data_IF_457598544841
#
_entry.id   IF_457598544841
#
_cell.length_a   1.000
_cell.length_b   1.000
_cell.length_c   1.000
_cell.angle_alpha   90.00
_cell.angle_beta   90.00
_cell.angle_gamma   90.00
#
_symmetry.space_group_name_H-M   'P 1'
#
loop_
_entity.id
_entity.type
_entity.pdbx_description
1 polymer ?
#
# COMPACT_ATOMS: atom_id res chain seq x y z
N UNK A 1 6.69 15.39 28.17
CA UNK A 1 6.94 16.06 27.55
C UNK A 1 6.20 16.00 25.58
N UNK A 2 5.06 15.97 25.98
CA UNK A 2 4.55 15.86 24.38
C UNK A 2 4.81 16.21 23.25
N UNK A 3 5.43 15.38 22.71
CA UNK A 3 5.65 15.86 21.22
C UNK A 3 4.86 15.88 20.20
N UNK A 4 4.26 17.20 19.99
CA UNK A 4 2.96 17.79 19.08
C UNK A 4 3.34 17.12 17.06
N UNK A 5 2.67 16.04 17.12
CA UNK A 5 2.40 16.24 15.74
C UNK A 5 2.36 17.16 15.04
N UNK A 6 3.39 17.40 13.99
CA UNK A 6 3.40 18.24 13.11
C UNK A 6 2.27 17.84 12.12
N UNK A 7 1.14 18.46 11.67
CA UNK A 7 0.37 17.95 10.58
C UNK A 7 1.30 18.51 9.60
N UNK A 8 1.80 16.71 8.40
CA UNK A 8 2.46 17.48 7.26
C UNK A 8 1.00 18.54 6.34
N UNK A 9 0.88 19.49 6.34
CA UNK A 9 -0.26 20.28 5.64
C UNK A 9 0.87 21.32 4.95
N UNK A 10 0.30 21.39 3.56
CA UNK A 10 1.13 22.06 2.71
C UNK A 10 0.42 23.58 2.45
N UNK A 11 0.27 23.87 4.18
CA UNK A 11 -0.63 25.25 4.09
C UNK A 11 -1.84 25.45 3.15
N UNK A 12 -2.47 24.33 2.17
CA UNK A 12 -3.69 24.90 1.71
C UNK A 12 -4.47 23.77 2.11
N UNK A 13 -4.47 23.32 3.11
CA UNK A 13 -5.10 22.34 3.58
C UNK A 13 -5.63 21.11 2.53
N UNK A 14 -4.37 20.46 1.71
CA UNK A 14 -4.35 19.36 1.17
C UNK A 14 -3.16 18.68 1.87
N UNK A 15 -3.41 17.57 2.38
CA UNK A 15 -2.54 16.54 2.92
C UNK A 15 -1.30 16.55 1.73
N UNK A 16 -0.24 16.62 2.94
CA UNK A 16 1.31 16.52 2.21
C UNK A 16 1.23 15.13 1.12
N UNK A 17 2.81 14.76 0.19
CA UNK A 17 2.33 14.28 -0.81
C UNK A 17 2.92 12.63 0.31
N UNK A 18 2.09 11.41 0.07
CA UNK A 18 2.52 10.63 1.78
C UNK A 18 3.80 9.42 0.87
N UNK A 19 4.30 8.88 1.24
CA UNK A 19 5.23 7.52 1.00
C UNK A 19 4.60 6.81 2.25
N UNK A 20 4.42 5.43 1.68
CA UNK A 20 3.75 4.37 2.39
C UNK A 20 4.35 3.23 1.83
N UNK A 21 5.81 2.96 3.63
CA UNK A 21 5.77 1.48 3.46
C UNK A 21 4.93 0.33 2.89
N UNK A 22 5.88 -0.43 2.54
CA UNK A 22 5.03 -1.96 2.02
C UNK A 22 5.40 -3.12 2.87
N UNK A 23 4.78 -4.22 3.08
CA UNK A 23 5.13 -5.26 3.70
C UNK A 23 4.55 -6.42 2.95
N UNK A 24 5.31 -7.25 2.45
CA UNK A 24 4.61 -8.55 1.91
C UNK A 24 4.69 -9.60 2.57
N UNK A 25 3.73 -10.13 3.39
CA UNK A 25 3.44 -11.78 4.37
C UNK A 25 3.92 -12.77 3.84
N UNK A 26 3.99 -13.78 3.86
CA UNK A 26 3.83 -14.90 3.46
C UNK A 26 4.20 -16.51 5.04
N UNK A 27 3.19 -17.09 4.57
CA UNK A 27 3.69 -18.09 6.03
C UNK A 27 4.33 -17.44 7.28
N UNK A 28 3.61 -16.04 7.45
CA UNK A 28 3.62 -15.22 9.06
C UNK A 28 5.39 -14.74 9.27
N UNK A 29 5.41 -14.66 8.16
CA UNK A 29 6.99 -13.94 7.23
C UNK A 29 7.25 -12.70 6.58
N UNK A 30 8.50 -11.15 6.51
CA UNK A 30 7.96 -10.85 5.64
C UNK A 30 8.74 -11.34 4.43
N UNK A 31 8.48 -11.00 2.91
CA UNK A 31 9.06 -11.54 1.98
C UNK A 31 9.27 -10.64 1.08
N UNK A 32 10.21 -10.61 -0.14
CA UNK A 32 10.64 -9.82 -1.06
C UNK A 32 9.86 -10.05 -2.36
N UNK A 33 9.05 -9.07 -2.92
CA UNK A 33 7.80 -9.33 -4.17
C UNK A 33 9.13 -8.98 -5.17
N UNK A 34 8.83 -9.87 -6.49
CA UNK A 34 9.48 -9.86 -7.73
C UNK A 34 8.60 -9.96 -8.68
N UNK A 35 8.25 -8.81 -9.47
CA UNK A 35 7.46 -8.99 -10.76
C UNK A 35 6.30 -9.31 -10.60
N UNK A 36 5.67 -9.73 -9.52
CA UNK A 36 4.38 -10.54 -8.69
C UNK A 36 4.39 -11.88 -9.68
N UNK A 37 5.54 -12.51 -9.42
CA UNK A 37 5.57 -13.96 -9.67
C UNK A 37 5.78 -14.30 -7.77
N UNK A 38 4.47 -14.14 -7.22
CA UNK A 38 4.13 -14.45 -5.86
C UNK A 38 4.72 -15.53 -4.79
N UNK A 39 4.79 -16.75 -6.53
CA UNK A 39 5.50 -18.41 -5.94
C UNK A 39 6.79 -18.47 -5.89
N UNK A 40 7.38 -16.98 -6.04
CA UNK A 40 9.29 -17.35 -6.30
C UNK A 40 9.71 -16.30 -5.03
N UNK A 41 8.60 -16.27 -3.82
CA UNK A 41 8.73 -14.85 -2.87
C UNK A 41 10.05 -15.48 -2.01
N UNK A 42 10.46 -15.25 -1.49
CA UNK A 42 11.66 -15.82 -0.23
C UNK A 42 11.58 -14.71 0.75
N UNK A 43 11.69 -15.15 2.01
CA UNK A 43 11.70 -14.35 3.21
C UNK A 43 12.99 -13.58 2.97
N UNK A 44 13.03 -12.06 3.30
CA UNK A 44 12.88 -10.99 3.39
C UNK A 44 14.68 -11.18 3.70
N UNK A 45 15.70 -10.16 3.23
CA UNK A 45 16.88 -10.13 4.13
C UNK A 45 16.96 -8.27 3.35
N UNK A 46 17.40 -7.64 4.37
CA UNK A 46 17.38 -6.14 4.49
C UNK A 46 18.45 -5.61 5.59
N UNK A 47 19.18 -4.47 5.24
CA UNK A 47 19.77 -4.06 5.77
C UNK A 47 18.94 -3.27 7.87
N UNK A 48 17.95 -2.87 6.92
CA UNK A 48 16.58 -2.77 8.66
C UNK A 48 16.53 -3.40 9.30
N UNK A 49 16.62 -4.95 9.46
CA UNK A 49 16.31 -5.79 11.09
C UNK A 49 16.98 -6.72 10.29
N UNK A 50 17.36 -7.58 11.38
CA UNK A 50 17.84 -9.17 11.04
C UNK A 50 16.25 -10.13 11.41
N UNK A 51 16.53 -10.94 10.46
CA UNK A 51 15.35 -11.93 10.09
C UNK A 51 14.25 -10.94 9.08
N UNK A 52 12.71 -11.63 9.47
CA UNK A 52 12.15 -11.31 8.74
C UNK A 52 10.63 -11.70 9.04
N UNK A 53 10.79 -11.29 11.01
CA UNK A 53 9.83 -10.89 11.65
C UNK A 53 9.29 -9.74 11.24
N UNK A 54 7.45 -10.07 10.96
CA UNK A 54 7.14 -8.54 10.58
C UNK A 54 7.16 -7.38 11.64
N UNK A 55 6.93 -7.85 12.52
CA UNK A 55 7.16 -6.67 13.66
C UNK A 55 8.88 -5.59 13.60
N UNK A 56 9.58 -6.49 13.36
CA UNK A 56 10.82 -6.05 13.14
C UNK A 56 11.14 -5.50 12.12
N UNK A 57 10.68 -6.07 10.82
CA UNK A 57 11.10 -5.37 9.84
C UNK A 57 10.10 -4.07 9.64
N UNK A 58 8.60 -3.63 10.07
CA UNK A 58 8.37 -2.62 10.35
C UNK A 58 8.42 -1.47 11.29
N UNK A 59 9.06 -1.52 12.26
CA UNK A 59 10.07 -0.65 12.77
C UNK A 59 10.81 -0.49 11.58
N UNK A 60 11.97 -0.95 11.47
CA UNK A 60 12.82 -0.55 10.84
C UNK A 60 12.60 0.15 9.42
N UNK A 61 11.65 -0.39 9.08
CA UNK A 61 11.00 0.44 8.04
C UNK A 61 10.58 2.01 8.52
N UNK A 62 10.34 2.51 9.44
CA UNK A 62 9.44 3.32 10.50
C UNK A 62 10.78 4.53 10.84
N UNK A 63 11.67 3.58 10.83
CA UNK A 63 13.48 4.05 11.63
C UNK A 63 13.89 4.91 10.46
N UNK A 64 13.52 3.95 9.19
CA UNK A 64 14.59 4.39 8.01
C UNK A 64 13.55 5.60 7.28
N UNK A 65 12.20 5.38 7.29
CA UNK A 65 11.36 6.42 6.95
C UNK A 65 10.04 6.84 7.77
N UNK A 66 9.97 8.09 8.09
CA UNK A 66 8.82 8.77 8.83
C UNK A 66 7.40 8.04 8.50
N UNK A 67 6.73 7.08 8.92
CA UNK A 67 4.88 7.14 7.81
C UNK A 67 4.11 6.84 9.00
N UNK A 68 3.00 7.55 8.56
CA UNK A 68 1.87 7.46 8.93
C UNK A 68 0.87 6.15 8.86
N UNK A 69 1.30 5.47 7.80
CA UNK A 69 0.72 4.24 7.24
C UNK A 69 1.47 3.46 6.85
N UNK A 70 1.26 1.92 6.89
CA UNK A 70 2.28 1.20 6.16
C UNK A 70 0.90 0.00 5.37
N UNK A 71 1.45 -0.40 4.70
CA UNK A 71 0.45 -1.21 3.53
C UNK A 71 0.86 -2.55 4.21
N UNK A 72 0.20 -3.55 4.06
CA UNK A 72 0.46 -4.71 4.10
C UNK A 72 -0.27 -5.65 3.49
N UNK A 73 0.72 -6.62 2.33
CA UNK A 73 -0.22 -7.37 1.57
C UNK A 73 0.05 -8.90 2.31
N UNK A 74 -0.95 -9.37 2.82
CA UNK A 74 -1.56 -10.84 3.18
C UNK A 74 -1.08 -11.77 2.08
N UNK A 75 -0.59 -12.35 1.63
CA UNK A 75 0.16 -13.44 0.38
C UNK A 75 -0.23 -14.89 0.70
N UNK A 76 -0.82 -15.04 1.83
CA UNK A 76 -1.63 -16.44 1.61
C UNK A 76 -2.93 -15.69 1.88
N UNK A 77 -3.47 -15.36 2.30
CA UNK A 77 -4.91 -14.89 1.94
C UNK A 77 -5.23 -14.32 0.97
N UNK A 78 -4.41 -13.74 0.28
CA UNK A 78 -4.48 -13.42 -1.28
C UNK A 78 -4.45 -14.22 -1.93
N UNK A 79 -3.31 -15.48 -2.36
CA UNK A 79 -3.49 -16.42 -3.08
C UNK A 79 -4.13 -17.72 -2.54
N UNK A 80 -4.12 -18.15 -1.64
CA UNK A 80 -4.94 -19.42 -0.60
C UNK A 80 -6.40 -19.09 -0.30
N UNK A 81 -6.83 -17.85 -0.03
CA UNK A 81 -7.89 -17.50 0.24
C UNK A 81 -8.34 -18.02 1.63
N UNK A 82 -7.28 -18.09 2.67
CA UNK A 82 -7.56 -17.93 4.02
C UNK A 82 -7.82 -16.92 4.67
N UNK A 83 -7.99 -16.93 6.02
CA UNK A 83 -8.52 -15.62 6.60
C UNK A 83 -6.80 -15.10 6.82
N UNK A 84 -6.90 -13.50 6.80
CA UNK A 84 -5.87 -12.66 7.33
C UNK A 84 -4.85 -13.46 8.41
N UNK A 85 -3.34 -12.71 8.36
CA UNK A 85 -2.71 -13.11 9.36
C UNK A 85 -3.09 -12.03 10.89
N UNK A 86 -3.89 -12.66 11.29
CA UNK A 86 -4.24 -11.16 12.66
C UNK A 86 -3.22 -11.21 13.42
N UNK A 87 -2.20 -12.37 13.61
CA UNK A 87 -1.18 -12.38 14.71
C UNK A 87 -0.34 -11.31 13.86
N UNK A 88 0.28 -11.73 12.81
CA UNK A 88 1.39 -10.41 12.56
C UNK A 88 0.70 -8.94 12.68
N UNK A 89 -0.42 -8.95 11.86
CA UNK A 89 -1.23 -7.76 12.07
C UNK A 89 -0.81 -7.24 13.43
N UNK A 90 -1.66 -7.60 14.38
CA UNK A 90 -0.97 -7.11 15.83
C UNK A 90 0.22 -6.98 16.45
N UNK A 91 0.79 -8.12 16.04
CA UNK A 91 2.90 -8.02 15.91
C UNK A 91 3.30 -6.62 15.86
N UNK A 92 2.60 -6.05 14.28
CA UNK A 92 2.82 -4.76 14.16
C UNK A 92 2.36 -3.69 14.44
N UNK A 93 0.85 -3.81 15.10
CA UNK A 93 0.09 -2.84 15.97
C UNK A 93 1.19 -2.71 16.90
N UNK A 94 0.90 -3.53 18.18
CA UNK A 94 2.05 -3.57 18.85
C UNK A 94 3.54 -3.21 19.11
N UNK A 95 4.11 -3.31 18.12
CA UNK A 95 5.81 -2.51 17.73
C UNK A 95 5.51 -1.14 17.03
N UNK A 96 4.68 -0.68 16.58
CA UNK A 96 4.83 0.54 16.10
C UNK A 96 3.02 1.17 16.46
N UNK A 97 2.89 1.78 17.65
CA UNK A 97 1.66 2.18 18.55
C UNK A 97 1.47 3.42 17.26
N UNK A 98 0.26 3.45 16.92
CA UNK A 98 -0.80 4.77 16.19
C UNK A 98 -0.03 5.27 14.60
N UNK A 99 0.64 3.76 14.01
CA UNK A 99 0.82 3.48 12.39
C UNK A 99 -0.66 3.31 12.50
N UNK A 100 -0.90 3.81 11.16
CA UNK A 100 -2.12 3.40 10.30
C UNK A 100 -2.01 1.86 9.48
N UNK A 101 -2.68 0.83 9.51
CA UNK A 101 -2.41 -0.05 8.56
C UNK A 101 -3.71 0.17 7.39
N UNK A 102 -2.61 -0.52 5.84
CA UNK A 102 -3.54 -0.95 4.71
C UNK A 102 -3.27 -2.62 4.79
N UNK A 103 -4.44 -2.98 4.76
CA UNK A 103 -4.47 -4.41 4.50
C UNK A 103 -4.93 -5.03 3.66
N UNK A 104 -4.18 -5.29 2.60
CA UNK A 104 -5.21 -6.15 1.53
C UNK A 104 -4.50 -7.98 1.90
N UNK A 105 -5.70 -8.50 2.04
CA UNK A 105 -5.66 -10.13 1.99
C UNK A 105 -6.89 -10.36 1.29
N UNK A 106 -7.12 -10.36 -0.22
CA UNK A 106 -7.91 -10.94 -1.01
C UNK A 106 -9.46 -10.86 -0.97
N UNK A 107 -9.74 -9.59 0.07
CA UNK A 107 -11.36 -9.44 0.56
C UNK A 107 -11.78 -9.62 -0.89
N UNK A 108 -12.90 -10.49 -0.66
CA UNK A 108 -13.72 -10.86 -2.14
C UNK A 108 -15.49 -10.55 -1.16
N UNK A 109 -15.64 -10.97 0.13
CA UNK A 109 -16.26 -10.95 0.65
C UNK A 109 -17.03 -9.82 1.95
N UNK A 110 -18.25 -9.94 2.17
CA UNK A 110 -18.37 -8.81 2.93
C UNK A 110 -18.23 -9.10 4.65
N UNK A 111 -18.31 -11.03 4.87
CA UNK A 111 -18.67 -11.13 6.01
C UNK A 111 -16.87 -11.17 5.85
N UNK A 112 -15.90 -11.50 5.58
CA UNK A 112 -14.67 -11.84 5.81
C UNK A 112 -13.99 -10.27 6.37
N UNK A 113 -14.92 -9.05 5.70
CA UNK A 113 -14.03 -7.71 5.80
C UNK A 113 -14.93 -7.39 6.75
N UNK A 114 -16.30 -7.73 6.89
CA UNK A 114 -16.59 -7.32 8.70
C UNK A 114 -15.91 -8.40 9.76
N UNK A 115 -15.41 -9.49 9.72
CA UNK A 115 -14.14 -10.06 10.62
C UNK A 115 -13.18 -9.26 10.71
N UNK A 116 -12.90 -8.71 9.58
CA UNK A 116 -11.42 -7.93 9.72
C UNK A 116 -11.25 -6.11 10.35
N UNK A 117 -12.30 -5.69 9.85
CA UNK A 117 -12.90 -4.60 11.02
C UNK A 117 -12.99 -4.69 11.89
N UNK A 118 -13.82 -5.48 12.46
CA UNK A 118 -14.02 -5.96 14.01
C UNK A 118 -13.10 -5.94 14.38
N UNK A 119 -11.65 -7.36 14.27
CA UNK A 119 -10.41 -6.83 14.67
C UNK A 119 -9.97 -5.69 15.26
N UNK A 120 -10.26 -4.26 14.52
CA UNK A 120 -9.76 -3.23 14.56
C UNK A 120 -8.32 -3.00 14.05
N UNK A 121 -7.47 -3.74 13.60
CA UNK A 121 -6.49 -3.57 13.10
C UNK A 121 -5.77 -2.80 11.63
N UNK A 122 -6.87 -2.06 11.25
CA UNK A 122 -6.71 -0.92 9.82
C UNK A 122 -7.54 -1.13 8.88
N UNK A 123 -7.58 -0.49 7.85
CA UNK A 123 -8.62 -0.27 6.69
C UNK A 123 -8.08 -1.34 5.59
N UNK A 124 -9.51 -2.45 5.58
CA UNK A 124 -8.77 -3.29 4.63
C UNK A 124 -8.91 -2.47 3.04
N UNK A 125 -8.09 -2.79 2.13
CA UNK A 125 -7.68 -2.84 0.95
C UNK A 125 -8.31 -3.45 -0.01
N UNK A 126 -9.20 -3.11 -0.76
CA UNK A 126 -10.14 -3.96 -1.73
C UNK A 126 -9.29 -4.07 -3.43
N UNK A 127 -8.63 -5.38 -3.65
CA UNK A 127 -8.24 -5.21 -4.77
C UNK A 127 -8.75 -5.27 -6.01
N UNK A 128 -9.14 -4.60 -7.01
CA UNK A 128 -9.92 -5.27 -8.31
C UNK A 128 -10.00 -6.55 -9.09
N UNK A 129 -8.49 -7.22 -8.34
CA UNK A 129 -8.41 -8.66 -9.33
C UNK A 129 -9.04 -9.98 -8.35
N UNK A 130 -9.34 -9.15 -7.08
CA UNK A 130 -10.33 -10.21 -6.26
C UNK A 130 -12.02 -9.99 -6.42
N UNK A 131 -12.47 -8.62 -7.20
CA UNK A 131 -13.87 -8.88 -7.16
C UNK A 131 -14.55 -8.99 -8.69
N UNK A 132 -15.64 -9.86 -8.52
CA UNK A 132 -16.70 -10.11 -9.20
C UNK A 132 -17.47 -9.18 -9.61
N UNK A 133 -17.90 -8.04 -8.79
CA UNK A 133 -19.12 -7.18 -8.80
C UNK A 133 -18.36 -5.53 -8.35
N UNK A 134 -18.95 -4.78 -8.48
CA UNK A 134 -18.84 -3.42 -7.31
C UNK A 134 -19.47 -3.74 -6.40
N UNK A 135 -20.26 -4.55 -5.78
CA UNK A 135 -21.08 -4.25 -4.47
C UNK A 135 -20.08 -3.75 -3.16
N UNK A 136 -19.00 -4.47 -3.23
CA UNK A 136 -18.40 -4.23 -1.76
C UNK A 136 -17.65 -3.46 -1.92
N UNK A 137 -16.95 -3.01 -2.88
CA UNK A 137 -16.82 -1.24 -2.87
C UNK A 137 -17.21 -0.51 -2.55
N UNK A 138 -18.49 -0.30 -3.10
CA UNK A 138 -20.06 0.92 -2.92
C UNK A 138 -19.95 0.16 -1.29
N UNK A 139 -20.31 -0.54 -0.78
CA UNK A 139 -20.87 -1.03 0.65
C UNK A 139 -20.29 -0.63 1.64
N UNK A 140 -18.59 -0.37 1.33
CA UNK A 140 -17.56 0.04 2.23
C UNK A 140 -17.38 1.67 1.92
N UNK A 141 -17.71 1.94 1.01
CA UNK A 141 -16.71 3.49 0.78
C UNK A 141 -15.87 3.73 1.53
N UNK A 142 -15.95 4.89 2.41
CA UNK A 142 -14.84 5.13 3.14
C UNK A 142 -13.91 4.37 4.01
N UNK A 143 -14.90 3.08 4.43
CA UNK A 143 -13.77 2.38 5.27
C UNK A 143 -12.60 1.80 4.62
N UNK A 144 -12.66 1.32 3.63
CA UNK A 144 -12.04 0.51 2.12
C UNK A 144 -11.07 1.64 1.30
N UNK A 145 -9.98 0.55 1.15
CA UNK A 145 -8.89 1.73 -0.06
C UNK A 145 -9.52 0.58 -1.14
N UNK A 146 -9.50 1.27 -2.57
CA UNK A 146 -9.49 0.31 -3.17
C UNK A 146 -8.04 0.37 -4.19
N UNK A 147 -8.12 -0.81 -4.43
CA UNK A 147 -6.87 -1.28 -5.46
C UNK A 147 -6.62 -1.52 -6.89
N UNK A 148 -6.48 -0.30 -7.68
CA UNK A 148 -7.08 -0.88 -9.25
C UNK A 148 -5.93 -1.53 -9.81
N UNK A 149 -6.01 -2.79 -10.28
CA UNK A 149 -5.12 -3.92 -10.14
C UNK A 149 -4.80 -3.81 -12.02
N UNK A 150 -3.50 -3.63 -12.17
CA UNK A 150 -3.47 -3.87 -13.63
C UNK A 150 -2.28 -5.15 -13.96
N UNK A 151 -2.04 -5.96 -14.85
CA UNK A 151 -0.78 -6.46 -15.30
C UNK A 151 -0.65 -6.17 -16.64
N UNK A 152 0.28 -5.19 -17.09
CA UNK A 152 0.75 -4.55 -18.38
C UNK A 152 -0.50 -4.01 -18.48
N UNK A 153 -1.02 -3.71 -19.85
CA UNK A 153 -2.05 -3.18 -20.69
C UNK A 153 -3.75 -4.26 -19.71
N UNK A 154 -3.29 -5.12 -19.45
CA UNK A 154 -4.82 -5.95 -18.86
C UNK A 154 -5.13 -5.02 -17.49
N UNK A 155 -6.28 -4.56 -17.54
CA UNK A 155 -7.30 -4.68 -16.09
C UNK A 155 -7.71 -5.43 -15.23
N UNK A 156 -7.69 -5.64 -14.33
CA UNK A 156 -7.59 -7.03 -13.83
C UNK A 156 -9.45 -6.77 -13.24
N UNK A 157 -10.27 -7.68 -13.03
CA UNK A 157 -11.39 -7.77 -12.21
C UNK A 157 -12.31 -6.94 -13.22
N UNK A 158 -13.50 -6.33 -12.30
CA UNK A 158 -15.13 -5.15 -12.95
C UNK A 158 -14.62 -4.24 -13.57
N UNK A 159 -14.57 -4.25 -14.99
CA UNK A 159 -14.60 -3.13 -16.11
C UNK A 159 -15.28 -1.72 -14.78
N UNK A 160 -16.15 -1.68 -14.67
CA UNK A 160 -16.65 -0.18 -13.72
C UNK A 160 -15.90 -0.03 -12.53
N UNK A 161 -15.03 -0.66 -11.98
CA UNK A 161 -14.27 -0.43 -10.73
C UNK A 161 -13.25 0.35 -11.63
N UNK A 162 -12.37 0.10 -12.98
CA UNK A 162 -11.80 1.20 -13.87
C UNK A 162 -12.54 1.93 -14.31
N UNK A 163 -13.70 2.21 -14.58
CA UNK A 163 -14.32 3.13 -15.81
C UNK A 163 -15.38 4.58 -15.28
N UNK A 164 -15.41 4.05 -13.87
CA UNK A 164 -16.60 4.90 -13.02
C UNK A 164 -15.64 5.22 -11.49
N UNK A 165 -15.45 6.35 -11.42
CA UNK A 165 -14.85 7.13 -10.34
C UNK A 165 -15.94 7.59 -9.56
N UNK A 166 -17.13 7.19 -9.63
CA UNK A 166 -18.12 7.13 -8.86
C UNK A 166 -18.60 6.46 -7.47
N UNK A 167 -18.16 5.11 -8.17
CA UNK A 167 -17.93 4.11 -7.00
C UNK A 167 -16.64 4.26 -6.20
N UNK A 168 -15.75 4.79 -6.63
CA UNK A 168 -14.03 4.70 -5.96
C UNK A 168 -14.82 5.34 -4.56
N UNK A 169 -14.21 4.79 -3.07
CA UNK A 169 -13.89 5.56 -2.39
C UNK A 169 -12.80 6.95 -1.98
N UNK A 170 -12.68 7.37 -1.02
CA UNK A 170 -11.21 9.07 -1.35
C UNK A 170 -9.52 8.11 -1.33
N UNK A 171 -9.57 6.75 -0.82
CA UNK A 171 -8.42 6.77 -1.13
C UNK A 171 -8.16 5.27 -2.34
N UNK A 172 -7.55 5.86 -3.45
CA UNK A 172 -7.33 4.81 -4.21
C UNK A 172 -5.92 4.56 -4.84
N UNK A 173 -5.32 3.15 -4.86
CA UNK A 173 -4.24 2.74 -5.11
C UNK A 173 -4.07 2.62 -7.08
N UNK A 174 -3.32 2.72 -7.86
CA UNK A 174 -2.91 1.98 -8.65
C UNK A 174 -2.03 1.49 -9.08
N UNK A 175 -2.29 0.33 -8.64
CA UNK A 175 -1.67 -0.99 -8.29
C UNK A 175 -0.85 -1.91 -9.94
N UNK A 176 0.33 -1.23 -10.76
CA UNK A 176 1.06 -2.13 -11.87
C UNK A 176 1.73 -3.13 -11.47
N UNK A 177 1.59 -4.39 -11.22
CA UNK A 177 1.74 -5.59 -11.03
C UNK A 177 3.21 -5.69 -11.55
N UNK A 178 3.10 -5.58 -12.78
CA UNK A 178 4.05 -5.76 -13.44
C UNK A 178 5.49 -4.79 -13.31
N UNK A 179 5.08 -3.91 -12.63
CA UNK A 179 6.36 -3.11 -12.46
C UNK A 179 6.70 -3.27 -10.69
N UNK A 180 6.17 -4.12 -9.83
CA UNK A 180 5.95 -4.60 -8.65
C UNK A 180 7.68 -5.22 -8.68
N UNK A 181 9.06 -4.70 -7.62
CA UNK A 181 9.64 -5.35 -7.44
C UNK A 181 11.01 -5.26 -9.19
N UNK A 182 10.44 -4.28 -9.59
CA UNK A 182 10.80 -4.68 -11.71
C UNK A 182 12.34 -3.63 -11.42
N UNK A 183 11.80 -2.31 -10.96
CA UNK A 183 12.60 -1.28 -10.44
C UNK A 183 12.89 -0.34 -11.94
N UNK A 184 11.47 -0.12 -12.61
CA UNK A 184 11.13 0.28 -14.08
C UNK A 184 10.91 1.76 -13.86
N UNK A 185 10.75 2.06 -12.68
CA UNK A 185 9.84 3.56 -12.24
C UNK A 185 8.45 3.37 -12.35
N UNK A 186 7.76 4.32 -11.94
CA UNK A 186 6.17 4.38 -11.74
C UNK A 186 6.00 4.71 -13.25
N UNK A 187 4.55 3.99 -13.60
CA UNK A 187 3.54 4.06 -14.75
C UNK A 187 2.85 5.63 -14.79
N UNK A 188 3.31 7.10 -15.12
CA UNK A 188 3.22 8.30 -14.71
C UNK A 188 2.06 8.26 -15.47
N UNK A 189 1.77 7.77 -16.97
CA UNK A 189 0.61 7.94 -18.12
C UNK A 189 -0.69 7.08 -17.65
N UNK A 190 -0.53 5.66 -16.97
CA UNK A 190 -1.31 4.77 -16.67
C UNK A 190 -1.90 5.85 -14.91
N UNK A 191 -1.21 6.49 -14.40
CA UNK A 191 -1.44 7.37 -13.30
C UNK A 191 -2.34 8.66 -13.23
N UNK A 192 -2.00 9.22 -14.10
CA UNK A 192 -2.58 10.19 -14.64
C UNK A 192 -3.92 9.57 -15.51
N UNK A 193 -4.21 8.97 -15.75
CA UNK A 193 -5.70 8.27 -16.56
C UNK A 193 -6.71 8.00 -15.45
N UNK A 194 -5.94 7.25 -14.22
CA UNK A 194 -6.59 7.08 -13.09
C UNK A 194 -7.09 8.31 -12.18
N UNK A 195 -6.70 9.86 -12.49
CA UNK A 195 -6.91 11.00 -11.33
C UNK A 195 -8.28 10.96 -11.48
N UNK A 196 -9.16 10.95 -10.71
CA UNK A 196 -10.20 11.54 -10.12
C UNK A 196 -10.65 12.64 -9.53
N UNK A 197 -11.21 14.40 -9.39
CA UNK A 197 -11.59 14.64 -8.36
C UNK A 197 -12.20 14.08 -7.23
N UNK A 198 -11.64 14.70 -6.01
CA UNK A 198 -12.01 14.34 -4.50
C UNK A 198 -11.57 13.41 -4.83
N UNK A 199 -10.52 12.21 -5.25
CA UNK A 199 -9.91 11.33 -5.06
C UNK A 199 -8.69 11.20 -4.69
N UNK A 200 -7.90 10.56 -3.50
CA UNK A 200 -6.51 10.61 -3.45
C UNK A 200 -6.09 9.29 -3.93
N UNK A 201 -5.24 9.54 -5.43
CA UNK A 201 -4.38 8.53 -6.09
C UNK A 201 -3.13 8.12 -5.26
N UNK A 202 -2.54 6.68 -5.07
CA UNK A 202 -1.88 6.55 -5.37
C UNK A 202 -0.97 5.53 -5.85
N UNK A 203 -0.03 5.95 -6.20
CA UNK A 203 0.66 4.78 -6.75
C UNK A 203 1.97 3.61 -6.28
N UNK A 204 1.08 2.74 -6.59
CA UNK A 204 1.94 1.14 -6.49
C UNK A 204 2.92 0.61 -7.96
N UNK A 205 4.11 0.41 -7.38
CA UNK A 205 4.87 -0.56 -8.38
C UNK A 205 6.05 0.70 -8.83
N UNK A 206 7.17 0.40 -8.98
CA UNK A 206 8.40 0.56 -9.70
C UNK A 206 8.92 1.53 -9.00
N UNK A 207 8.52 2.52 -7.93
CA UNK A 207 9.39 3.80 -7.26
C UNK A 207 11.04 2.65 -7.28
N UNK A 208 11.68 3.95 -7.84
CA UNK A 208 12.96 3.80 -7.23
C UNK A 208 14.21 4.53 -6.39
N UNK A 209 13.25 5.98 -6.07
CA UNK A 209 13.91 6.40 -5.15
C UNK A 209 13.31 7.68 -5.57
N UNK A 210 13.81 8.94 -4.78
CA UNK A 210 13.58 10.48 -4.57
C UNK A 210 13.19 11.05 -5.69
N UNK A 211 13.28 10.78 -7.03
CA UNK A 211 13.35 11.61 -8.22
C UNK A 211 12.04 11.04 -8.81
N UNK A 212 11.54 10.32 -8.14
CA UNK A 212 10.43 9.44 -9.26
C UNK A 212 9.07 9.80 -8.05
N UNK A 213 9.12 9.84 -6.50
CA UNK A 213 8.48 10.57 -5.59
C UNK A 213 8.55 12.04 -6.45
N UNK A 214 9.44 12.98 -6.41
CA UNK A 214 9.05 14.30 -7.46
C UNK A 214 8.37 14.25 -8.31
N UNK A 215 8.41 13.20 -9.13
CA UNK A 215 7.17 13.28 -10.53
C UNK A 215 6.29 13.10 -10.29
N UNK A 216 5.89 11.91 -9.27
CA UNK A 216 4.67 10.98 -9.25
C UNK A 216 3.97 12.86 -8.14
N UNK A 217 4.57 13.33 -7.25
CA UNK A 217 3.97 14.69 -6.64
C UNK A 217 3.60 15.68 -7.92
N UNK A 218 4.38 16.35 -8.70
CA UNK A 218 4.24 16.97 -9.64
C UNK A 218 2.94 16.86 -10.87
N UNK A 219 2.85 15.26 -10.57
CA UNK A 219 1.54 14.28 -11.26
C UNK A 219 0.19 14.97 -10.65
N UNK A 220 0.68 15.40 -9.58
CA UNK A 220 -0.87 16.00 -9.04
C UNK A 220 -1.02 14.03 -7.77
N UNK A 221 -0.30 13.34 -7.81
CA UNK A 221 -0.28 11.72 -7.39
C UNK A 221 -0.35 12.16 -5.69
N UNK A 222 -0.97 11.89 -4.77
CA UNK A 222 -1.33 12.15 -3.16
C UNK A 222 -0.06 10.59 -2.76
N UNK A 223 0.42 10.06 -3.11
CA UNK A 223 1.13 9.30 -2.35
C UNK A 223 1.65 7.95 -2.88
N UNK A 224 2.61 6.99 -2.87
CA UNK A 224 3.15 5.83 -3.49
C UNK A 224 3.32 4.85 -2.39
N UNK A 225 3.04 3.63 -3.07
CA UNK A 225 3.75 2.63 -2.04
C UNK A 225 4.82 2.15 -2.41
N UNK A 226 5.29 1.93 -1.06
CA UNK A 226 7.16 1.92 -1.67
C UNK A 226 7.80 0.78 -0.75
N UNK A 227 8.38 -0.66 -1.56
CA UNK A 227 8.96 -1.14 -0.92
C UNK A 227 10.43 -1.74 -1.25
N UNK A 228 11.00 -1.86 -2.53
CA UNK A 228 12.30 -2.04 -2.42
C UNK A 228 13.30 -1.03 -2.11
N UNK A 229 13.25 0.32 -2.52
CA UNK A 229 13.94 1.66 -2.55
C UNK A 229 14.22 2.20 -0.76
N UNK A 230 12.87 1.55 -0.35
CA UNK A 230 13.41 1.89 1.25
C UNK A 230 14.24 0.23 1.81
N UNK A 231 13.55 -1.02 1.61
CA UNK A 231 15.02 -1.80 1.94
C UNK A 231 15.95 -1.96 1.62
N UNK A 232 16.19 -1.56 0.40
CA UNK A 232 17.51 -1.51 -0.30
C UNK A 232 18.26 -0.30 0.12
N UNK A 233 17.65 0.78 1.04
CA UNK A 233 18.71 2.32 0.97
C UNK A 233 18.45 3.15 0.34
N UNK A 234 18.22 2.65 -0.71
CA UNK A 234 18.14 3.58 -2.18
C UNK A 234 17.43 5.16 -1.82
N UNK A 235 15.76 5.01 -1.04
CA UNK A 235 15.52 5.91 -0.52
C UNK A 235 15.65 6.19 0.90
N UNK A 236 15.80 7.44 1.63
CA UNK A 236 16.46 7.41 2.85
C UNK A 236 15.62 8.86 3.38
N UNK A 237 15.10 9.23 4.48
CA UNK A 237 14.84 9.76 5.37
C UNK A 237 14.96 11.25 5.64
N UNK A 238 16.26 11.70 4.86
CA UNK A 238 17.02 12.84 4.57
C UNK A 238 16.00 13.59 3.50
N UNK A 239 16.08 12.59 2.72
CA UNK A 239 15.20 13.15 1.38
C UNK A 239 13.74 13.54 1.76
N UNK A 240 12.77 12.72 2.60
CA UNK A 240 11.70 13.57 3.01
C UNK A 240 11.27 15.07 2.90
N UNK A 241 12.32 15.76 3.59
CA UNK A 241 12.27 17.40 3.45
C UNK A 241 11.99 17.89 2.29
N UNK A 242 12.38 17.30 1.09
CA UNK A 242 12.41 17.66 0.08
C UNK A 242 11.00 16.85 -0.66
N UNK A 243 10.47 16.66 -0.19
CA UNK A 243 8.42 16.06 -0.20
C UNK A 243 7.73 16.19 0.44
N UNK A 244 7.60 17.10 1.34
CA UNK A 244 6.72 17.94 2.02
C UNK A 244 6.30 19.21 1.59
#
# INVERSE_FOLDING_TARGET
MTATRASMDDGLGRPGFAVIPVLDLRGGRVVRARRGERSSYAPIETPLAKGSAPDAIARGLLDAWPAQTLYVADLDAIIDGIRPDLRALEAIARACPGLGLWVDAGFSESAGVAAFLAAGLGRPVIGSESQHDTGLVTDLGERAVLSLDTRGSERLGPAALHDDPGLWPPDVIAMTLARVGAGAGPDLDALRAVRAPGRRVYAAGGVRGADDLRALRAAGIAGALVASALHDGTLRSAEAGDLA
#
